data_IF_265500010180
#
_entry.id   IF_265500010180
#
_cell.length_a   1.000
_cell.length_b   1.000
_cell.length_c   1.000
_cell.angle_alpha   90.00
_cell.angle_beta   90.00
_cell.angle_gamma   90.00
#
_symmetry.space_group_name_H-M   'P 1'
#
loop_
_entity.id
_entity.type
_entity.pdbx_description
1 polymer ?
#
# COMPACT_ATOMS: atom_id res chain seq x y z
N UNK A 1 -1.56 7.25 -10.20
CA UNK A 1 -0.83 8.02 -9.44
C UNK A 1 0.48 8.28 -9.19
N UNK A 2 1.36 7.25 -9.94
CA UNK A 2 2.82 7.72 -9.94
C UNK A 2 3.46 8.40 -11.57
N UNK A 3 3.02 8.94 -12.19
CA UNK A 3 3.00 9.54 -13.62
C UNK A 3 2.35 11.21 -12.38
N UNK A 4 1.44 11.61 -11.84
CA UNK A 4 1.14 12.56 -11.25
C UNK A 4 1.87 13.23 -10.23
N UNK A 5 2.92 12.14 -9.46
CA UNK A 5 3.88 12.29 -8.13
C UNK A 5 4.77 12.86 -8.97
N UNK A 6 5.13 12.32 -10.37
CA UNK A 6 6.17 12.68 -11.17
C UNK A 6 6.19 13.98 -11.49
N UNK A 7 4.76 14.21 -12.20
CA UNK A 7 3.89 15.44 -13.03
C UNK A 7 4.59 16.54 -11.87
N UNK A 8 3.73 16.39 -10.59
CA UNK A 8 3.83 17.25 -9.53
C UNK A 8 5.40 17.55 -9.00
N UNK A 9 6.12 16.61 -8.95
CA UNK A 9 7.73 17.59 -8.84
C UNK A 9 8.46 17.66 -9.90
N UNK A 10 8.13 17.39 -11.20
CA UNK A 10 8.94 18.54 -12.56
C UNK A 10 7.93 19.83 -12.65
N UNK A 11 6.71 20.29 -12.12
CA UNK A 11 6.11 21.26 -12.35
C UNK A 11 6.73 22.00 -11.16
N UNK A 12 7.84 21.99 -10.02
CA UNK A 12 8.63 22.70 -9.59
C UNK A 12 9.48 23.62 -9.76
N UNK A 13 9.73 22.97 -11.43
CA UNK A 13 10.79 23.93 -12.47
C UNK A 13 10.11 25.08 -12.56
N UNK A 14 11.40 26.65 -12.71
CA UNK A 14 10.76 27.79 -12.44
C UNK A 14 11.79 27.96 -13.77
N UNK A 15 11.29 28.55 -15.25
CA UNK A 15 12.44 29.04 -15.64
C UNK A 15 12.52 30.15 -15.81
N UNK A 16 13.97 30.73 -16.07
CA UNK A 16 14.34 31.92 -15.84
C UNK A 16 14.86 32.73 -16.72
N UNK A 17 14.41 33.79 -17.43
CA UNK A 17 14.13 34.57 -18.38
C UNK A 17 16.02 35.33 -18.55
N UNK A 18 16.77 35.13 -17.41
CA UNK A 18 17.96 35.99 -17.43
C UNK A 18 18.95 34.94 -17.58
N UNK A 19 20.10 35.66 -18.28
CA UNK A 19 21.27 34.79 -18.62
C UNK A 19 22.06 34.33 -16.84
N UNK A 20 22.90 33.21 -17.00
CA UNK A 20 23.59 33.06 -15.67
C UNK A 20 25.01 33.82 -16.03
N UNK A 21 25.24 34.59 -15.46
CA UNK A 21 26.78 35.63 -15.96
C UNK A 21 27.79 34.63 -14.33
N UNK A 22 28.62 34.44 -14.88
CA UNK A 22 29.80 33.96 -13.79
C UNK A 22 31.43 34.62 -14.03
N UNK A 23 31.33 35.47 -13.16
CA UNK A 23 32.25 36.58 -13.33
C UNK A 23 34.26 35.29 -12.97
N UNK A 24 34.96 35.08 -13.49
CA UNK A 24 36.44 35.16 -13.40
C UNK A 24 37.44 35.51 -13.86
N UNK A 25 38.15 36.03 -12.69
CA UNK A 25 39.47 37.03 -13.09
C UNK A 25 38.23 38.55 -13.35
N UNK A 26 39.16 38.92 -15.01
CA UNK A 26 38.63 40.14 -15.38
C UNK A 26 37.04 39.45 -16.47
N UNK A 27 36.99 38.43 -16.59
CA UNK A 27 36.29 37.92 -17.91
C UNK A 27 34.46 37.72 -17.33
N UNK A 28 34.16 37.65 -17.72
CA UNK A 28 32.79 37.83 -17.19
C UNK A 28 31.83 36.66 -18.38
N UNK A 29 31.75 35.22 -17.93
CA UNK A 29 31.06 34.14 -18.78
C UNK A 29 29.61 34.19 -19.03
N UNK A 30 28.90 33.90 -19.64
CA UNK A 30 27.31 34.07 -20.08
C UNK A 30 27.11 32.96 -20.82
N UNK A 31 25.89 32.39 -19.82
CA UNK A 31 25.41 31.34 -20.61
C UNK A 31 23.68 31.89 -20.91
N UNK A 32 23.15 31.71 -22.16
CA UNK A 32 21.14 32.48 -22.35
C UNK A 32 20.98 31.71 -21.50
N UNK A 33 19.39 32.52 -21.43
CA UNK A 33 18.32 31.54 -20.80
C UNK A 33 18.00 30.54 -22.01
N UNK A 34 18.11 30.42 -23.09
CA UNK A 34 17.47 29.35 -23.93
C UNK A 34 18.74 28.03 -23.63
N UNK A 35 19.70 28.26 -23.40
CA UNK A 35 21.21 27.10 -23.33
C UNK A 35 20.91 26.54 -22.38
N UNK A 36 20.20 27.61 -21.44
CA UNK A 36 19.94 26.43 -20.01
C UNK A 36 18.75 25.90 -19.89
N UNK A 37 17.86 26.31 -20.53
CA UNK A 37 16.55 25.04 -21.00
C UNK A 37 16.78 24.08 -21.59
N UNK A 38 17.92 24.76 -23.03
CA UNK A 38 17.86 23.02 -23.44
C UNK A 38 18.33 22.20 -22.43
N UNK A 39 19.16 22.30 -21.80
CA UNK A 39 20.14 21.56 -20.86
C UNK A 39 19.11 20.92 -19.96
N UNK A 40 17.75 22.12 -19.34
CA UNK A 40 16.85 20.70 -18.31
C UNK A 40 15.98 19.98 -19.08
N UNK A 41 15.21 20.38 -20.62
CA UNK A 41 14.92 19.88 -21.27
C UNK A 41 15.65 18.61 -21.76
N UNK A 42 16.89 18.33 -22.02
CA UNK A 42 17.77 17.70 -22.39
C UNK A 42 17.67 16.53 -20.98
N UNK A 43 18.05 17.07 -19.95
CA UNK A 43 17.82 16.02 -18.79
C UNK A 43 16.50 15.48 -18.32
N UNK A 44 15.47 15.87 -18.50
CA UNK A 44 14.10 16.10 -18.36
C UNK A 44 13.44 14.47 -19.27
N UNK A 45 14.09 14.84 -20.72
CA UNK A 45 13.98 13.20 -21.31
C UNK A 45 14.96 12.24 -21.02
N UNK A 46 15.80 12.30 -20.26
CA UNK A 46 16.83 11.57 -20.17
C UNK A 46 15.93 10.44 -18.95
N UNK A 47 15.17 11.47 -18.62
CA UNK A 47 14.12 10.41 -17.01
C UNK A 47 15.17 10.46 -15.97
N UNK A 48 16.06 11.35 -15.96
CA UNK A 48 16.71 11.42 -14.29
C UNK A 48 16.19 11.88 -13.31
N UNK A 49 16.32 11.46 -11.81
CA UNK A 49 15.89 11.52 -10.78
C UNK A 49 15.89 13.07 -10.59
N UNK A 50 15.03 13.73 -9.94
CA UNK A 50 14.91 15.39 -10.00
C UNK A 50 16.21 16.14 -8.95
N UNK A 51 16.81 15.42 -8.11
CA UNK A 51 17.58 15.84 -7.13
C UNK A 51 18.86 15.72 -8.11
N UNK A 52 19.02 14.22 -9.09
CA UNK A 52 20.16 13.79 -10.11
C UNK A 52 20.15 15.09 -10.83
N UNK A 53 19.42 15.35 -11.46
CA UNK A 53 18.95 16.21 -12.27
C UNK A 53 19.57 17.60 -12.03
N UNK A 54 19.30 17.81 -10.82
CA UNK A 54 19.65 19.14 -9.87
C UNK A 54 21.36 18.78 -10.27
N UNK A 55 21.95 18.48 -9.77
CA UNK A 55 23.36 18.32 -9.52
C UNK A 55 24.18 18.29 -11.25
N UNK A 56 23.33 17.80 -11.75
CA UNK A 56 23.41 17.20 -13.12
C UNK A 56 23.78 18.98 -14.23
N UNK A 57 22.95 19.38 -13.83
CA UNK A 57 22.54 20.88 -14.45
C UNK A 57 23.33 21.65 -14.04
N UNK A 58 24.03 21.49 -12.97
CA UNK A 58 24.86 22.39 -12.46
C UNK A 58 26.08 22.36 -12.76
N UNK A 59 26.74 21.37 -13.21
CA UNK A 59 27.71 20.61 -14.06
C UNK A 59 27.42 20.54 -15.51
N UNK A 60 26.34 20.94 -15.95
CA UNK A 60 26.31 21.24 -17.66
C UNK A 60 26.70 22.14 -17.44
N UNK A 61 26.00 23.38 -16.88
CA UNK A 61 26.32 24.61 -17.12
C UNK A 61 27.82 25.04 -16.90
N UNK A 62 28.19 24.41 -15.74
CA UNK A 62 30.18 24.96 -15.47
C UNK A 62 30.44 24.16 -17.18
N UNK A 63 30.02 22.93 -17.51
CA UNK A 63 31.05 22.68 -18.79
C UNK A 63 30.49 23.24 -20.18
N UNK A 64 28.92 24.28 -20.51
CA UNK A 64 28.97 25.17 -21.01
C UNK A 64 30.01 26.43 -21.05
N UNK A 65 30.36 26.87 -19.99
CA UNK A 65 31.32 27.98 -20.02
C UNK A 65 32.99 27.44 -20.24
N UNK A 66 33.21 26.05 -19.65
CA UNK A 66 34.41 25.29 -20.02
C UNK A 66 34.52 25.69 -21.76
N UNK A 67 33.70 25.27 -22.55
CA UNK A 67 33.35 25.02 -23.67
C UNK A 67 33.94 26.56 -24.15
N UNK A 68 32.97 27.34 -23.35
CA UNK A 68 33.29 28.96 -24.51
C UNK A 68 34.55 29.54 -23.34
N UNK A 69 35.09 28.94 -22.58
CA UNK A 69 36.93 29.36 -22.29
C UNK A 69 37.88 28.83 -23.26
N UNK A 70 37.24 27.67 -23.31
CA UNK A 70 38.01 27.22 -24.70
C UNK A 70 38.18 27.88 -25.91
N UNK A 71 36.80 28.09 -26.86
CA UNK A 71 37.07 28.85 -27.55
C UNK A 71 37.56 30.30 -27.68
N UNK A 72 37.18 31.01 -26.21
CA UNK A 72 37.75 32.17 -26.59
C UNK A 72 39.74 31.93 -25.79
N UNK A 73 40.55 30.69 -26.14
CA UNK A 73 41.70 30.39 -25.93
C UNK A 73 41.97 29.78 -24.87
N UNK A 74 41.70 29.65 -23.73
CA UNK A 74 41.76 29.55 -22.63
C UNK A 74 41.86 28.10 -22.31
N UNK A 75 42.76 27.32 -21.65
CA UNK A 75 42.92 25.84 -21.52
C UNK A 75 42.30 25.15 -20.14
N UNK A 76 41.02 25.42 -19.42
CA UNK A 76 40.82 25.00 -18.36
C UNK A 76 40.58 23.65 -17.95
N UNK A 77 41.21 22.47 -17.15
CA UNK A 77 40.98 21.95 -16.49
C UNK A 77 39.68 21.25 -15.88
N UNK A 78 39.46 19.87 -15.70
CA UNK A 78 38.20 19.89 -14.61
C UNK A 78 37.97 20.37 -13.38
N UNK A 79 39.14 20.95 -12.52
CA UNK A 79 39.34 21.63 -11.58
C UNK A 79 38.57 22.73 -11.61
N UNK A 80 38.57 22.83 -12.83
CA UNK A 80 37.92 24.36 -12.79
C UNK A 80 36.40 24.18 -13.12
N UNK A 81 36.18 23.17 -13.91
CA UNK A 81 35.15 22.89 -14.26
C UNK A 81 34.06 22.62 -12.34
N UNK A 82 34.80 21.75 -11.45
CA UNK A 82 33.85 21.55 -10.14
C UNK A 82 33.75 22.97 -9.64
N UNK A 83 35.08 24.15 -9.85
CA UNK A 83 34.57 25.19 -9.59
C UNK A 83 33.68 25.90 -9.47
N UNK A 84 33.36 26.19 -10.74
CA UNK A 84 32.17 26.59 -11.52
C UNK A 84 31.32 26.07 -10.85
N UNK A 85 30.55 25.05 -11.15
CA UNK A 85 29.53 24.19 -10.80
C UNK A 85 29.29 24.73 -9.42
N UNK A 86 30.47 24.87 -8.20
CA UNK A 86 30.27 25.31 -6.75
C UNK A 86 30.20 26.49 -6.88
N UNK A 87 30.21 27.09 -7.91
CA UNK A 87 30.02 28.69 -7.04
C UNK A 87 29.15 29.47 -7.26
N UNK A 88 29.18 30.90 -6.49
CA UNK A 88 28.00 31.25 -5.61
C UNK A 88 26.67 31.38 -7.13
N UNK A 89 27.64 32.24 -8.13
CA UNK A 89 26.34 32.40 -9.23
C UNK A 89 25.60 31.60 -9.56
N UNK A 90 26.43 30.15 -9.99
CA UNK A 90 25.71 28.67 -10.30
C UNK A 90 25.13 28.43 -9.60
N UNK A 91 25.05 28.23 -8.38
CA UNK A 91 24.39 27.56 -7.28
C UNK A 91 22.59 28.72 -7.28
N UNK A 92 22.76 29.92 -6.96
CA UNK A 92 21.74 30.66 -7.02
C UNK A 92 21.08 30.58 -8.69
N UNK A 93 21.68 30.48 -9.36
CA UNK A 93 20.56 30.38 -10.70
C UNK A 93 20.03 28.46 -10.64
N UNK A 94 20.31 27.79 -10.39
CA UNK A 94 20.09 26.50 -10.27
C UNK A 94 19.06 26.38 -9.05
N UNK A 95 19.21 26.95 -7.75
CA UNK A 95 18.24 27.42 -7.40
C UNK A 95 16.88 27.98 -7.49
N UNK A 96 17.29 28.53 -8.34
CA UNK A 96 16.29 29.62 -8.73
C UNK A 96 15.18 29.01 -10.03
N UNK A 97 15.87 28.25 -10.89
CA UNK A 97 15.69 27.34 -12.10
C UNK A 97 14.89 25.82 -11.48
N UNK A 98 15.89 25.35 -10.33
CA UNK A 98 15.52 24.24 -9.80
C UNK A 98 15.23 23.94 -8.41
N UNK A 99 14.21 24.25 -7.90
CA UNK A 99 14.72 24.33 -6.35
C UNK A 99 14.38 23.09 -5.63
N UNK A 100 15.41 23.04 -4.44
CA UNK A 100 14.80 21.99 -3.30
C UNK A 100 13.46 21.17 -3.39
N UNK A 101 13.34 20.08 -3.65
CA UNK A 101 11.89 19.53 -3.00
C UNK A 101 11.82 19.15 -1.67
N UNK A 102 10.73 18.78 -0.52
CA UNK A 102 10.65 18.15 0.06
C UNK A 102 9.43 17.29 -0.14
N UNK A 103 9.38 15.89 -0.29
CA UNK A 103 8.43 15.29 -1.08
C UNK A 103 6.96 15.09 -0.18
N UNK A 104 6.76 15.63 1.11
CA UNK A 104 5.75 15.59 2.18
C UNK A 104 5.05 17.05 1.43
N UNK A 105 6.02 18.07 1.23
CA UNK A 105 5.43 19.28 0.77
C UNK A 105 4.82 19.21 -0.59
N UNK A 106 5.68 18.40 -1.62
CA UNK A 106 4.97 18.20 -2.65
C UNK A 106 3.80 17.29 -2.55
N UNK A 107 3.45 16.18 -1.89
CA UNK A 107 2.27 15.31 -1.77
C UNK A 107 1.44 16.53 -0.87
N UNK A 108 1.86 17.23 -0.01
CA UNK A 108 0.70 17.81 1.14
C UNK A 108 0.33 19.04 -0.32
N UNK A 109 0.61 19.61 -1.50
CA UNK A 109 0.32 20.49 -1.83
C UNK A 109 -0.52 19.99 -3.30
N UNK A 110 -0.28 18.64 -3.74
CA UNK A 110 -1.20 18.17 -4.51
C UNK A 110 -2.50 17.24 -4.11
N UNK A 111 -2.69 17.40 -2.63
CA UNK A 111 -3.88 16.88 -2.07
C UNK A 111 -4.56 17.77 -1.19
N UNK A 112 -4.17 19.42 -1.49
CA UNK A 112 -4.79 20.49 -1.05
C UNK A 112 -4.74 21.24 -2.09
N UNK A 113 -4.13 21.74 -2.94
CA UNK A 113 -4.24 22.73 -3.88
C UNK A 113 -5.24 22.21 -5.10
N UNK A 114 -6.22 22.09 -5.00
CA UNK A 114 -6.91 21.85 -6.41
C UNK A 114 -6.82 22.09 -7.93
N UNK A 115 -5.89 23.35 -8.14
CA UNK A 115 -5.71 23.44 -9.21
C UNK A 115 -4.48 23.24 -9.36
N UNK A 116 -3.58 23.01 -8.21
CA UNK A 116 -2.21 22.38 -9.10
C UNK A 116 -2.53 20.77 -8.94
N UNK A 117 -3.18 20.19 -8.49
CA UNK A 117 -3.96 18.46 -8.75
C UNK A 117 -4.33 18.47 -10.33
N UNK A 118 -5.35 19.30 -10.59
CA UNK A 118 -5.63 19.37 -11.83
C UNK A 118 -4.73 19.33 -12.96
N UNK A 119 -3.81 20.71 -12.88
CA UNK A 119 -2.48 20.95 -13.67
C UNK A 119 -1.89 19.71 -13.79
N UNK A 120 -1.34 18.93 -12.76
CA UNK A 120 -0.24 17.82 -13.00
C UNK A 120 -1.28 16.53 -13.59
N UNK A 121 -2.63 16.46 -13.08
CA UNK A 121 -3.18 14.81 -13.48
C UNK A 121 -4.07 15.44 -14.95
N UNK A 122 -3.78 15.99 -16.00
CA UNK A 122 -4.48 15.90 -17.05
C UNK A 122 -4.30 14.89 -17.35
N UNK A 123 -5.35 14.24 -18.12
CA UNK A 123 -5.55 13.00 -19.10
C UNK A 123 -4.98 11.98 -18.19
N UNK A 124 -4.54 11.99 -16.79
CA UNK A 124 -4.24 10.37 -15.98
C UNK A 124 -5.40 10.66 -15.20
N UNK A 125 -6.20 11.28 -14.32
CA UNK A 125 -7.14 11.44 -13.62
C UNK A 125 -8.59 11.67 -13.90
N UNK A 126 -9.82 11.40 -13.74
CA UNK A 126 -10.39 11.73 -13.96
C UNK A 126 -11.43 13.31 -13.73
N UNK A 127 -12.28 14.07 -13.32
CA UNK A 127 -12.67 15.04 -12.44
C UNK A 127 -13.11 14.32 -11.10
N UNK A 128 -14.00 13.20 -10.88
CA UNK A 128 -14.27 12.28 -10.08
C UNK A 128 -12.98 11.69 -9.03
N UNK A 129 -12.23 11.05 -9.62
CA UNK A 129 -10.87 10.89 -8.83
C UNK A 129 -10.13 11.89 -8.22
N UNK A 130 -9.63 13.42 -8.82
CA UNK A 130 -9.42 14.31 -8.21
C UNK A 130 -10.19 15.03 -7.09
N UNK A 131 -11.61 14.83 -6.96
CA UNK A 131 -12.10 14.97 -5.87
C UNK A 131 -12.44 14.31 -5.00
N UNK A 132 -11.72 12.72 -5.09
CA UNK A 132 -11.34 11.80 -3.75
C UNK A 132 -10.54 11.89 -3.47
N UNK A 133 -9.25 12.40 -4.23
CA UNK A 133 -8.19 12.54 -3.75
C UNK A 133 -7.89 13.58 -2.58
N UNK A 134 -8.70 14.66 -2.75
CA UNK A 134 -8.89 15.30 -2.03
C UNK A 134 -8.66 15.91 -0.66
N UNK A 135 -7.86 16.48 0.57
CA UNK A 135 -7.45 15.87 1.78
C UNK A 135 -9.20 16.92 2.57
N UNK A 136 -9.78 16.53 3.04
CA UNK A 136 -10.92 16.69 3.98
C UNK A 136 -11.11 16.19 5.02
N UNK A 137 -11.23 17.53 5.85
CA UNK A 137 -11.31 18.39 5.85
C UNK A 137 -9.99 19.20 5.23
N UNK A 138 -9.47 20.43 4.49
CA UNK A 138 -8.31 20.55 4.00
C UNK A 138 -7.24 21.16 5.68
N UNK A 139 -6.24 20.10 5.79
CA UNK A 139 -5.29 20.57 6.92
C UNK A 139 -4.86 22.17 6.77
N UNK A 140 -4.71 22.36 7.69
CA UNK A 140 -3.87 23.96 7.74
C UNK A 140 -2.59 24.03 7.92
N UNK A 141 -1.88 22.68 7.71
CA UNK A 141 -0.08 22.69 7.83
C UNK A 141 -0.27 21.20 7.57
N UNK A 142 1.02 20.75 7.15
CA UNK A 142 1.85 19.83 6.84
C UNK A 142 1.65 19.20 8.22
N UNK A 143 2.25 19.20 9.25
CA UNK A 143 2.21 19.05 10.55
C UNK A 143 0.39 18.12 10.96
N UNK A 144 -0.57 18.96 10.85
CA UNK A 144 -2.09 18.28 10.81
C UNK A 144 -2.44 18.11 9.46
N UNK A 145 -1.63 17.28 8.61
CA UNK A 145 -2.12 16.80 7.61
C UNK A 145 -3.06 15.20 7.90
N UNK A 146 -2.65 14.55 9.01
CA UNK A 146 -3.07 13.28 9.72
C UNK A 146 -2.80 11.91 8.30
N UNK A 147 -1.85 11.88 8.27
CA UNK A 147 -1.22 11.11 6.91
C UNK A 147 -1.70 9.39 6.79
N UNK A 148 -2.66 9.12 5.65
CA UNK A 148 -2.51 8.05 5.85
C UNK A 148 -1.48 6.75 5.59
N UNK A 149 -1.73 5.86 5.43
CA UNK A 149 -0.60 4.97 4.50
C UNK A 149 -0.55 4.94 3.57
N UNK A 150 -1.65 5.19 2.78
CA UNK A 150 -1.73 5.46 1.64
C UNK A 150 -1.11 6.90 0.80
N UNK A 151 -1.29 8.28 1.72
CA UNK A 151 -0.42 9.08 1.54
C UNK A 151 0.87 9.01 1.42
N UNK A 152 1.55 7.93 2.65
CA UNK A 152 2.96 7.91 2.82
C UNK A 152 3.25 7.40 1.79
N UNK A 153 2.77 6.24 1.04
CA UNK A 153 3.11 5.84 -0.34
C UNK A 153 3.41 6.92 -1.25
N UNK A 154 2.75 7.86 -1.23
CA UNK A 154 2.86 8.93 -1.95
C UNK A 154 3.80 9.66 -2.01
N UNK A 155 4.29 9.97 -1.07
CA UNK A 155 5.26 10.67 0.00
C UNK A 155 6.69 9.91 -0.46
N UNK A 156 6.71 8.26 -0.11
CA UNK A 156 7.62 7.68 -0.27
C UNK A 156 7.72 7.50 -2.12
N UNK A 157 6.92 8.32 -3.24
CA UNK A 157 7.20 7.81 -4.48
C UNK A 157 7.81 9.37 -4.63
N UNK A 158 7.66 9.77 -4.07
CA UNK A 158 8.20 11.59 -4.09
C UNK A 158 9.53 12.10 -3.89
N UNK A 159 9.31 11.08 -2.58
CA UNK A 159 11.01 10.71 -1.98
C UNK A 159 12.16 10.09 -2.83
N UNK A 160 11.36 9.55 -3.36
CA UNK A 160 12.54 8.69 -4.23
C UNK A 160 12.63 9.44 -5.88
N UNK A 161 11.91 10.10 -6.19
CA UNK A 161 11.96 11.11 -7.34
C UNK A 161 13.17 12.01 -6.86
N UNK A 162 13.06 12.46 -5.78
CA UNK A 162 13.67 13.42 -5.56
C UNK A 162 15.25 12.76 -5.37
N UNK A 163 15.47 11.86 -4.60
CA UNK A 163 16.39 11.52 -3.85
C UNK A 163 16.16 9.64 -3.95
N UNK A 164 17.32 9.19 -4.62
CA UNK A 164 17.56 7.57 -4.71
C UNK A 164 17.30 6.65 -3.32
N UNK A 165 16.23 5.82 -3.14
CA UNK A 165 15.77 5.33 -2.02
C UNK A 165 17.02 4.16 -1.80
N UNK A 166 17.72 3.66 -1.10
CA UNK A 166 18.40 2.90 -0.64
C UNK A 166 18.27 1.52 -1.09
N UNK A 167 18.59 0.56 -2.00
CA UNK A 167 18.46 -0.83 -1.99
C UNK A 167 18.95 -1.45 -1.10
N UNK A 168 18.60 -2.60 -1.07
CA UNK A 168 18.66 -4.57 0.01
C UNK A 168 18.71 -5.51 -1.20
N UNK A 169 19.73 -6.53 -1.10
CA UNK A 169 19.82 -7.46 -1.59
C UNK A 169 18.88 -8.34 -1.82
N UNK A 170 17.53 -8.48 -0.53
CA UNK A 170 16.66 -9.53 -0.76
C UNK A 170 15.58 -8.28 0.15
N UNK A 171 14.11 -9.11 -0.05
CA UNK A 171 12.97 -8.52 0.31
C UNK A 171 12.21 -9.78 0.29
N UNK A 172 11.69 -10.11 1.80
CA UNK A 172 10.47 -11.23 1.73
C UNK A 172 9.31 -10.12 2.32
N UNK A 173 8.59 -10.48 1.54
CA UNK A 173 7.07 -9.50 1.50
C UNK A 173 5.68 -10.49 1.81
N UNK A 174 5.51 -10.71 2.95
CA UNK A 174 4.04 -11.42 3.11
C UNK A 174 2.83 -10.61 2.62
N UNK A 175 1.23 -11.16 2.96
CA UNK A 175 0.30 -10.45 2.73
C UNK A 175 -0.11 -9.63 1.60
N UNK A 176 1.24 -10.15 0.33
CA UNK A 176 1.21 -8.97 -1.03
C UNK A 176 0.07 -8.32 -1.53
N UNK A 177 -1.00 -9.66 -1.34
CA UNK A 177 -2.89 -9.32 -1.98
C UNK A 177 -3.29 -8.06 -1.12
N UNK A 178 -2.44 -7.86 -0.17
CA UNK A 178 -3.44 -6.31 0.46
C UNK A 178 -2.75 -5.28 0.14
N UNK A 179 -1.56 -4.94 -0.67
CA UNK A 179 -1.20 -3.92 -0.53
C UNK A 179 -1.30 -3.36 -2.12
N UNK A 180 -1.59 -1.63 -1.86
CA UNK A 180 -1.87 -1.45 -3.09
C UNK A 180 -0.54 -1.28 -4.18
N UNK A 181 -1.34 -0.73 -5.40
CA UNK A 181 -0.26 -0.84 -6.53
C UNK A 181 1.09 0.81 -6.45
N UNK A 182 0.83 1.28 -5.06
CA UNK A 182 2.04 2.39 -4.73
C UNK A 182 2.82 1.54 -3.72
N UNK A 183 1.83 0.95 -2.55
CA UNK A 183 2.89 0.56 -1.57
C UNK A 183 3.58 -0.77 -2.63
N UNK A 184 3.22 -1.66 -3.24
CA UNK A 184 4.25 -2.50 -4.36
C UNK A 184 5.54 -1.53 -4.75
N UNK A 185 4.91 -0.50 -5.38
CA UNK A 185 5.99 0.35 -6.13
C UNK A 185 7.23 0.83 -4.68
N UNK A 186 6.78 1.08 -3.42
CA UNK A 186 7.38 1.22 -2.33
C UNK A 186 8.36 0.21 -2.02
N UNK A 187 8.00 -0.59 -2.34
CA UNK A 187 8.69 -2.19 -1.96
C UNK A 187 9.38 -2.24 -3.02
N UNK A 188 9.14 -2.65 -4.45
CA UNK A 188 10.02 -2.70 -5.40
C UNK A 188 11.06 -1.55 -5.66
N UNK A 189 11.67 -0.26 -5.06
CA UNK A 189 12.29 0.45 -5.09
C UNK A 189 13.02 0.19 -3.82
N UNK A 190 12.70 -0.64 -3.25
CA UNK A 190 13.54 -1.04 -2.04
C UNK A 190 14.57 -2.16 -2.50
N UNK A 191 14.59 -2.60 -3.69
CA UNK A 191 14.49 -3.49 -4.07
C UNK A 191 15.03 -3.81 -5.28
N UNK A 192 15.61 -2.63 -6.07
CA UNK A 192 15.57 -3.08 -7.82
C UNK A 192 16.41 -3.83 -8.33
N UNK A 193 17.44 -4.41 -7.58
CA UNK A 193 18.44 -5.05 -8.43
C UNK A 193 18.39 -6.22 -7.55
N UNK A 194 17.70 -6.27 -6.26
CA UNK A 194 17.80 -7.71 -5.49
C UNK A 194 17.05 -9.00 -6.13
N UNK A 195 16.81 -9.69 -5.34
CA UNK A 195 15.66 -10.78 -5.52
C UNK A 195 14.43 -10.54 -4.29
N UNK A 196 13.42 -10.92 -4.15
CA UNK A 196 12.36 -11.28 -3.86
C UNK A 196 11.81 -12.50 -3.50
N UNK A 197 11.02 -12.43 -2.34
CA UNK A 197 10.13 -13.79 -2.23
C UNK A 197 9.15 -13.01 -1.78
N UNK A 198 7.71 -13.21 -2.38
CA UNK A 198 6.46 -13.16 -2.20
C UNK A 198 5.72 -13.40 -2.12
N UNK A 199 4.84 -13.67 -1.24
CA UNK A 199 3.98 -14.39 -0.99
C UNK A 199 2.45 -14.05 -0.41
N UNK A 200 1.40 -14.41 -0.45
CA UNK A 200 -0.02 -14.26 0.09
C UNK A 200 -0.84 -15.23 -0.49
N UNK A 201 -2.39 -14.48 -0.38
CA UNK A 201 -3.33 -15.84 -0.67
C UNK A 201 -4.40 -14.35 -1.25
N UNK A 202 -4.75 -14.68 -3.30
CA UNK A 202 -6.02 -13.92 -3.89
C UNK A 202 -7.21 -14.00 -2.86
N UNK A 203 -7.29 -15.27 -2.36
CA UNK A 203 -8.74 -15.70 -2.19
C UNK A 203 -9.28 -14.78 -0.66
N UNK A 204 -7.41 -14.97 -0.14
CA UNK A 204 -7.59 -13.69 1.38
C UNK A 204 -7.78 -12.17 1.44
N UNK A 205 -7.82 -11.63 0.03
CA UNK A 205 -7.51 -10.28 -0.60
C UNK A 205 -8.97 -9.17 -0.43
N UNK A 206 -9.01 -8.92 0.83
CA UNK A 206 -10.16 -7.95 1.40
C UNK A 206 -9.63 -6.78 1.84
N UNK A 207 -8.78 -6.00 0.72
CA UNK A 207 -8.86 -4.72 0.64
C UNK A 207 -9.43 -3.99 -0.58
N UNK A 208 -10.23 -2.43 -0.77
CA UNK A 208 -10.71 -2.22 -2.24
C UNK A 208 -9.90 -2.13 -3.12
N UNK A 209 -8.30 -2.32 -2.98
CA UNK A 209 -7.10 -1.79 -3.56
C UNK A 209 -6.58 -3.21 -4.01
N UNK A 210 -7.17 -4.73 -3.76
CA UNK A 210 -6.27 -5.59 -3.34
C UNK A 210 -6.00 -6.47 -5.02
N UNK A 211 -4.62 -7.02 -5.14
CA UNK A 211 -4.53 -7.41 -6.50
C UNK A 211 -5.39 -8.25 -7.16
N UNK A 212 -5.80 -8.32 -8.14
CA UNK A 212 -6.66 -9.25 -8.60
C UNK A 212 -5.64 -10.67 -9.35
N UNK A 213 -4.60 -10.52 -9.49
CA UNK A 213 -3.69 -11.56 -10.03
C UNK A 213 -2.49 -11.34 -9.56
N UNK A 214 -1.65 -12.20 -9.56
CA UNK A 214 -0.14 -12.15 -9.08
C UNK A 214 0.85 -11.43 -10.77
N UNK A 215 -0.03 -11.62 -11.70
CA UNK A 215 1.06 -10.92 -12.93
C UNK A 215 0.78 -9.12 -12.16
N UNK A 216 -0.52 -8.82 -11.54
CA UNK A 216 -0.99 -7.45 -12.06
C UNK A 216 0.89 -6.90 -10.26
N UNK A 217 0.30 -7.82 -9.45
CA UNK A 217 1.10 -7.45 -8.90
C UNK A 217 2.78 -7.12 -8.79
N UNK A 218 2.61 -8.16 -9.19
CA UNK A 218 4.39 -8.19 -9.76
C UNK A 218 5.07 -7.37 -10.77
N UNK A 219 4.35 -6.68 -11.47
CA UNK A 219 4.33 -5.61 -12.40
C UNK A 219 4.71 -4.40 -11.72
N UNK A 220 3.59 -4.08 -10.43
CA UNK A 220 3.88 -3.49 -9.65
C UNK A 220 5.41 -3.56 -8.59
N UNK A 221 6.06 -4.86 -8.53
CA UNK A 221 7.06 -4.88 -7.87
C UNK A 221 7.71 -4.99 -9.18
N UNK A 222 8.48 -5.01 -9.83
CA UNK A 222 9.31 -4.76 -11.26
C UNK A 222 9.87 -6.31 -11.25
N UNK A 223 8.97 -7.34 -11.45
CA UNK A 223 9.11 -8.77 -11.14
C UNK A 223 8.73 -9.78 -12.12
N UNK A 224 8.22 -8.96 -13.53
CA UNK A 224 7.22 -9.60 -14.27
C UNK A 224 7.51 -11.42 -14.55
N UNK A 225 8.51 -11.30 -14.80
CA UNK A 225 9.61 -12.79 -15.22
C UNK A 225 9.77 -13.67 -13.86
N UNK A 226 8.99 -13.49 -12.32
CA UNK A 226 9.24 -14.19 -11.08
C UNK A 226 8.42 -15.63 -11.60
N UNK A 227 9.04 -16.74 -10.72
CA UNK A 227 8.68 -18.37 -10.87
C UNK A 227 7.36 -17.69 -9.61
N UNK A 228 5.97 -18.53 -10.30
CA UNK A 228 5.19 -18.55 -9.14
C UNK A 228 5.26 -20.25 -8.85
N UNK A 229 4.70 -20.53 -7.86
CA UNK A 229 4.79 -21.53 -6.82
C UNK A 229 3.46 -21.62 -6.33
N UNK A 230 2.55 -22.41 -6.66
CA UNK A 230 1.17 -22.37 -6.24
C UNK A 230 0.87 -23.79 -4.83
N UNK A 231 0.58 -23.02 -3.71
CA UNK A 231 0.90 -23.93 -3.01
C UNK A 231 -1.08 -24.56 -2.26
N UNK A 232 -1.16 -25.56 -2.74
CA UNK A 232 -2.45 -26.48 -2.80
C UNK A 232 -2.56 -27.12 -1.34
N UNK A 233 -1.55 -27.30 -0.69
CA UNK A 233 -1.53 -28.60 0.63
C UNK A 233 -1.82 -27.79 1.65
N UNK A 234 -2.19 -27.66 2.80
CA UNK A 234 -2.32 -26.73 3.92
C UNK A 234 -2.21 -27.83 5.00
N UNK A 235 -2.06 -27.52 6.30
CA UNK A 235 -1.21 -28.45 7.09
C UNK A 235 -1.59 -27.68 8.67
N UNK A 236 -2.47 -26.85 8.63
CA UNK A 236 -3.07 -25.94 9.58
C UNK A 236 -4.75 -26.17 9.64
N UNK A 237 -5.74 -25.91 8.62
CA UNK A 237 -6.93 -25.91 8.80
C UNK A 237 -7.60 -27.07 8.63
N UNK A 238 -8.41 -27.96 9.41
CA UNK A 238 -8.69 -29.36 9.06
C UNK A 238 -9.39 -29.49 7.65
N UNK A 239 -9.18 -30.32 7.00
CA UNK A 239 -10.10 -30.94 5.86
C UNK A 239 -11.55 -30.44 5.55
N UNK A 240 -12.55 -31.10 6.68
CA UNK A 240 -13.73 -30.61 6.73
C UNK A 240 -13.90 -29.30 6.69
N UNK A 241 -13.24 -28.41 7.04
CA UNK A 241 -13.66 -27.19 7.59
C UNK A 241 -12.99 -26.17 5.73
N UNK A 242 -12.01 -26.55 5.43
CA UNK A 242 -11.46 -26.07 4.32
C UNK A 242 -12.33 -26.69 3.14
N UNK A 243 -12.56 -27.77 3.24
CA UNK A 243 -14.10 -28.11 1.83
C UNK A 243 -15.39 -27.07 2.06
N UNK A 244 -15.38 -27.03 3.07
CA UNK A 244 -16.75 -25.80 3.71
C UNK A 244 -16.36 -24.18 3.04
N UNK A 245 -15.10 -23.69 3.82
CA UNK A 245 -14.73 -22.66 2.98
C UNK A 245 -14.54 -22.59 1.56
N UNK A 246 -13.92 -23.85 0.63
CA UNK A 246 -13.64 -23.57 -0.59
C UNK A 246 -14.63 -23.72 -1.13
N UNK A 247 -16.02 -23.93 -1.09
CA UNK A 247 -17.19 -23.56 -1.73
C UNK A 247 -17.41 -21.98 -2.01
N UNK A 248 -16.84 -21.21 -1.40
CA UNK A 248 -16.17 -19.42 -1.63
C UNK A 248 -15.33 -19.42 -3.04
N UNK A 249 -14.61 -20.67 -3.08
CA UNK A 249 -13.45 -20.19 -4.48
C UNK A 249 -14.02 -19.63 -5.75
N UNK A 250 -14.94 -20.20 -6.36
CA UNK A 250 -15.65 -20.43 -7.47
C UNK A 250 -16.19 -18.63 -7.47
N UNK A 251 -16.60 -18.38 -6.30
CA UNK A 251 -17.00 -16.16 -6.77
C UNK A 251 -15.72 -15.54 -7.02
N UNK A 252 -14.65 -15.71 -5.69
CA UNK A 252 -13.42 -14.74 -4.89
C UNK A 252 -11.80 -14.95 -5.96
N UNK A 253 -12.53 -16.39 -6.45
CA UNK A 253 -10.72 -16.75 -6.91
C UNK A 253 -10.62 -17.91 -7.90
N UNK A 254 -11.50 -17.41 -8.67
CA UNK A 254 -11.87 -18.65 -9.97
C UNK A 254 -10.41 -19.26 -10.53
N UNK A 255 -9.95 -18.91 -10.63
CA UNK A 255 -8.28 -19.14 -11.09
C UNK A 255 -7.84 -19.94 -10.38
N UNK A 256 -7.98 -20.36 -8.77
CA UNK A 256 -7.51 -20.58 -7.94
C UNK A 256 -7.74 -22.21 -7.89
N UNK A 257 -6.82 -23.58 -7.24
CA UNK A 257 -7.51 -24.51 -7.45
C UNK A 257 -7.59 -24.72 -6.29
N UNK A 258 -8.67 -25.37 -5.13
CA UNK A 258 -8.83 -25.26 -4.28
C UNK A 258 -7.64 -26.32 -3.48
N UNK A 259 -7.28 -25.49 -2.29
CA UNK A 259 -6.44 -26.25 -1.53
C UNK A 259 -7.03 -27.56 -0.79
N UNK A 260 -6.10 -28.29 -0.52
CA UNK A 260 -6.51 -29.70 0.52
C UNK A 260 -5.89 -29.19 1.58
N UNK A 261 -6.07 -30.05 2.35
CA UNK A 261 -5.69 -30.57 3.47
C UNK A 261 -4.92 -31.67 3.92
N UNK A 262 -4.08 -31.93 5.06
CA UNK A 262 -3.04 -33.42 5.58
C UNK A 262 -3.98 -33.46 6.56
N UNK A 263 -4.73 -32.21 7.06
CA UNK A 263 -5.82 -32.88 9.02
C UNK A 263 -6.85 -33.16 8.42
N UNK A 264 -7.10 -34.71 8.92
CA UNK A 264 -8.44 -34.78 8.90
C UNK A 264 -9.20 -35.31 10.49
N UNK A 265 -10.01 -34.59 10.53
CA UNK A 265 -10.44 -34.24 11.93
C UNK A 265 -11.94 -34.73 11.81
N UNK A 266 -13.15 -35.40 11.90
CA UNK A 266 -14.28 -35.79 12.37
C UNK A 266 -14.73 -34.89 13.35
N UNK A 267 -15.97 -34.15 12.60
CA UNK A 267 -16.80 -33.18 13.41
C UNK A 267 -15.80 -32.37 13.64
N UNK A 268 -14.97 -32.16 12.83
CA UNK A 268 -14.15 -30.42 12.98
C UNK A 268 -14.87 -29.24 12.40
N UNK A 269 -16.62 -29.66 12.01
CA UNK A 269 -17.48 -28.58 11.28
C UNK A 269 -18.62 -28.70 11.97
N UNK A 270 -19.28 -27.63 12.41
CA UNK A 270 -20.64 -27.77 12.57
C UNK A 270 -22.00 -26.64 11.93
N UNK A 271 -22.92 -26.45 11.50
CA UNK A 271 -23.52 -25.47 11.07
C UNK A 271 -24.96 -25.55 11.59
N UNK A 272 -24.96 -24.20 12.54
CA UNK A 272 -26.20 -24.60 13.65
C UNK A 272 -27.38 -23.49 12.88
N UNK A 273 -28.41 -23.56 12.60
CA UNK A 273 -29.52 -22.63 12.90
C UNK A 273 -30.29 -22.49 13.94
N UNK A 274 -31.17 -21.34 14.55
CA UNK A 274 -31.71 -21.32 15.48
C UNK A 274 -31.21 -19.41 15.86
N UNK A 275 -32.09 -19.18 16.87
CA UNK A 275 -31.75 -17.91 17.59
C UNK A 275 -30.67 -17.62 17.84
N UNK A 276 -29.78 -16.27 17.50
CA UNK A 276 -28.71 -16.01 17.33
C UNK A 276 -28.15 -15.95 19.09
N UNK A 277 -28.86 -15.21 19.64
CA UNK A 277 -29.01 -15.40 20.95
C UNK A 277 -28.35 -16.62 22.21
N UNK A 278 -29.53 -17.68 21.65
CA UNK A 278 -29.52 -19.13 21.88
C UNK A 278 -28.27 -19.70 21.65
N UNK A 279 -28.50 -19.83 20.49
CA UNK A 279 -27.18 -20.64 19.72
C UNK A 279 -25.50 -20.16 20.11
N UNK A 280 -25.22 -18.86 20.20
CA UNK A 280 -24.36 -18.16 20.44
C UNK A 280 -23.82 -18.37 21.84
N UNK A 281 -24.69 -18.21 23.08
CA UNK A 281 -24.59 -18.33 24.26
C UNK A 281 -24.30 -20.53 24.06
N UNK A 282 -25.18 -21.01 23.72
CA UNK A 282 -24.95 -22.66 23.46
C UNK A 282 -23.38 -22.93 23.14
N UNK A 283 -22.94 -22.80 22.03
CA UNK A 283 -22.04 -23.25 21.05
C UNK A 283 -20.61 -22.28 22.26
N UNK A 284 -20.97 -21.02 22.89
CA UNK A 284 -19.66 -20.57 23.71
C UNK A 284 -19.23 -21.46 24.79
N UNK A 285 -20.52 -22.09 25.43
CA UNK A 285 -20.05 -22.65 27.02
C UNK A 285 -19.82 -24.14 26.17
N UNK A 286 -20.42 -24.46 25.06
CA UNK A 286 -19.64 -25.94 25.19
C UNK A 286 -18.23 -25.83 24.60
N UNK A 287 -17.70 -24.94 23.24
CA UNK A 287 -16.18 -24.74 23.03
C UNK A 287 -15.64 -24.37 24.22
N UNK A 288 -16.04 -23.60 24.58
CA UNK A 288 -15.37 -22.97 25.98
C UNK A 288 -14.70 -23.84 27.45
N UNK A 289 -15.77 -24.93 26.98
CA UNK A 289 -14.93 -25.96 28.07
C UNK A 289 -13.80 -27.06 27.73
N UNK A 290 -13.38 -26.76 25.92
CA UNK A 290 -12.35 -27.54 25.32
C UNK A 290 -10.95 -26.92 25.74
N UNK A 291 -10.07 -27.47 25.56
CA UNK A 291 -8.71 -26.94 25.66
C UNK A 291 -8.40 -25.76 24.36
N UNK A 292 -7.80 -25.19 24.91
CA UNK A 292 -6.87 -23.87 23.67
C UNK A 292 -8.24 -22.86 23.64
N UNK A 293 -8.17 -21.77 22.43
CA UNK A 293 -8.41 -20.56 22.62
C UNK A 293 -9.88 -20.49 21.66
N UNK A 294 -10.58 -19.56 22.32
CA UNK A 294 -12.09 -19.82 21.71
C UNK A 294 -12.47 -18.18 20.82
N UNK A 295 -12.17 -18.19 19.40
CA UNK A 295 -12.37 -17.07 18.90
C UNK A 295 -13.47 -17.02 18.20
N UNK A 296 -14.96 -16.26 18.70
CA UNK A 296 -15.86 -15.29 18.39
C UNK A 296 -16.11 -14.47 17.29
N UNK A 297 -16.24 -14.91 16.03
CA UNK A 297 -16.34 -13.96 14.83
C UNK A 297 -17.24 -13.63 14.50
N UNK A 298 -17.56 -12.14 14.10
CA UNK A 298 -18.81 -11.32 14.01
C UNK A 298 -18.30 -10.30 13.38
N UNK A 299 -19.73 -9.95 12.06
CA UNK A 299 -19.44 -8.67 11.71
C UNK A 299 -19.68 -7.19 12.79
N UNK A 300 -18.61 -6.35 12.32
CA UNK A 300 -18.51 -5.47 12.87
C UNK A 300 -19.52 -4.63 13.79
N UNK A 301 -20.58 -4.35 13.56
CA UNK A 301 -21.79 -3.79 13.85
C UNK A 301 -22.62 -4.91 14.84
N UNK A 302 -22.47 -5.87 14.86
CA UNK A 302 -22.77 -7.14 16.08
C UNK A 302 -22.07 -7.13 17.33
N UNK A 303 -20.86 -7.04 17.17
CA UNK A 303 -20.05 -6.89 17.89
C UNK A 303 -21.00 -6.41 19.57
N UNK A 304 -21.50 -5.65 19.61
CA UNK A 304 -22.18 -4.76 20.91
C UNK A 304 -23.78 -5.71 21.02
N UNK A 305 -24.17 -6.37 20.09
CA UNK A 305 -25.03 -7.66 20.75
C UNK A 305 -24.71 -8.75 21.39
N UNK A 306 -23.73 -9.18 21.18
CA UNK A 306 -22.74 -10.55 21.07
C UNK A 306 -22.30 -10.13 22.17
N UNK A 307 -21.85 -9.07 22.68
CA UNK A 307 -21.43 -8.92 23.60
C UNK A 307 -22.52 -9.05 25.00
N UNK A 308 -23.18 -8.13 24.31
CA UNK A 308 -24.31 -7.97 25.95
C UNK A 308 -24.37 -9.75 26.12
N UNK A 309 -25.23 -10.81 24.91
CA UNK A 309 -25.61 -11.99 24.99
C UNK A 309 -24.58 -13.09 26.17
N UNK A 310 -22.99 -13.04 25.52
CA UNK A 310 -21.78 -13.38 26.51
C UNK A 310 -21.65 -13.42 27.97
N UNK A 311 -22.06 -11.65 27.78
CA UNK A 311 -22.18 -11.30 29.04
C UNK A 311 -23.20 -12.05 30.20
N UNK A 312 -24.80 -11.88 29.60
CA UNK A 312 -25.40 -12.38 30.20
C UNK A 312 -26.02 -13.68 30.23
N UNK A 313 -24.92 -14.67 29.35
CA UNK A 313 -24.61 -16.43 29.32
C UNK A 313 -23.62 -16.59 30.90
N UNK A 314 -22.81 -15.04 31.12
CA UNK A 314 -21.85 -15.28 32.04
C UNK A 314 -20.53 -15.71 31.74
N UNK A 315 -20.47 -15.83 30.53
CA UNK A 315 -19.20 -16.27 29.46
C UNK A 315 -18.21 -15.32 29.71
N UNK A 316 -16.83 -15.09 30.26
CA UNK A 316 -16.31 -14.29 30.13
C UNK A 316 -15.11 -13.74 28.81
N UNK A 317 -14.75 -12.83 28.21
CA UNK A 317 -14.42 -12.67 27.10
C UNK A 317 -13.78 -11.18 27.27
N UNK A 318 -12.73 -11.21 25.86
CA UNK A 318 -12.31 -9.68 25.87
C UNK A 318 -12.38 -9.54 24.32
N UNK A 319 -12.54 -8.54 23.97
CA UNK A 319 -12.96 -7.90 22.56
C UNK A 319 -11.82 -7.16 22.19
N UNK A 320 -11.52 -7.88 20.96
CA UNK A 320 -10.16 -7.62 20.17
C UNK A 320 -10.44 -5.89 19.56
N UNK A 321 -9.34 -5.39 19.79
CA UNK A 321 -9.20 -3.62 19.60
C UNK A 321 -9.71 -2.64 20.75
N UNK A 322 -10.86 -2.89 21.87
CA UNK A 322 -10.91 -2.96 22.68
C UNK A 322 -9.67 -2.19 23.54
N UNK A 323 -9.64 -1.36 24.53
CA UNK A 323 -8.51 -0.90 25.39
C UNK A 323 -8.27 -2.00 26.03
N UNK A 324 -7.03 -2.77 26.52
CA UNK A 324 -6.73 -3.97 27.01
C UNK A 324 -6.00 -4.81 26.92
N UNK A 325 -4.90 -5.78 27.65
CA UNK A 325 -4.54 -6.91 26.88
C UNK A 325 -5.55 -7.65 26.98
N UNK A 326 -5.46 -8.56 25.89
CA UNK A 326 -6.20 -10.65 25.80
C UNK A 326 -5.50 -11.04 27.44
N UNK A 327 -6.66 -11.34 27.52
CA UNK A 327 -6.32 -11.88 29.25
C UNK A 327 -7.25 -13.24 29.38
N UNK A 328 -8.33 -13.06 29.09
CA UNK A 328 -9.21 -14.90 28.63
C UNK A 328 -9.19 -15.12 27.06
N UNK A 329 -9.03 -16.96 27.61
CA UNK A 329 -9.21 -17.96 26.63
C UNK A 329 -9.96 -17.33 25.48
N UNK A 330 -11.21 -16.87 25.73
CA UNK A 330 -12.50 -16.60 24.87
C UNK A 330 -12.07 -14.82 24.12
N UNK A 331 -12.20 -14.80 22.61
CA UNK A 331 -12.16 -13.75 22.42
C UNK A 331 -13.39 -13.03 21.46
N UNK A 332 -13.93 -11.86 21.44
CA UNK A 332 -14.74 -11.33 20.51
C UNK A 332 -14.01 -10.84 19.28
N UNK A 333 -13.87 -11.38 18.02
CA UNK A 333 -13.23 -10.79 17.03
C UNK A 333 -14.35 -9.89 15.95
N UNK A 334 -14.02 -8.66 15.43
CA UNK A 334 -14.69 -8.01 14.23
C UNK A 334 -14.31 -8.56 13.18
N UNK A 335 -14.63 -8.93 12.35
CA UNK A 335 -14.42 -9.78 11.14
C UNK A 335 -13.29 -8.80 10.48
N UNK A 336 -13.61 -7.25 10.24
CA UNK A 336 -12.73 -6.58 9.50
C UNK A 336 -11.04 -6.76 10.66
N UNK A 337 -11.00 -7.57 11.94
CA UNK A 337 -9.40 -7.63 12.63
C UNK A 337 -9.40 -9.16 12.55
N UNK A 338 -9.98 -10.13 11.87
CA UNK A 338 -10.06 -11.86 12.15
C UNK A 338 -8.76 -12.12 11.33
N UNK A 339 -8.39 -11.45 10.27
CA UNK A 339 -6.74 -11.78 9.53
C UNK A 339 -6.00 -11.69 10.01
N UNK A 340 -5.32 -12.52 9.97
CA UNK A 340 -3.78 -12.96 10.84
C UNK A 340 -3.89 -13.43 12.22
N UNK A 341 -5.04 -13.94 12.67
CA UNK A 341 -5.40 -14.59 13.57
C UNK A 341 -5.68 -16.08 13.35
N UNK A 342 -5.49 -16.89 14.22
CA UNK A 342 -5.48 -18.26 14.35
C UNK A 342 -6.26 -18.40 15.73
N UNK A 343 -7.54 -19.25 16.08
CA UNK A 343 -7.78 -20.04 17.58
C UNK A 343 -8.05 -21.87 16.88
N UNK A 344 -8.05 -22.52 18.41
CA UNK A 344 -8.12 -23.84 18.01
C UNK A 344 -9.33 -23.86 17.62
N UNK A 345 -10.63 -23.25 18.50
CA UNK A 345 -11.77 -23.11 17.88
C UNK A 345 -12.01 -22.07 17.67
N UNK A 346 -13.42 -22.12 17.08
CA UNK A 346 -13.90 -20.77 15.63
C UNK A 346 -15.39 -20.63 15.69
N UNK A 347 -15.69 -19.87 16.30
CA UNK A 347 -17.56 -19.63 15.89
C UNK A 347 -17.55 -18.43 15.20
N UNK A 348 -18.60 -18.61 14.19
CA UNK A 348 -18.81 -17.57 13.18
C UNK A 348 -20.26 -17.31 12.87
N UNK A 349 -20.10 -16.18 13.25
CA UNK A 349 -21.42 -15.78 13.68
C UNK A 349 -22.10 -14.69 12.66
N UNK A 350 -23.58 -15.55 12.08
CA UNK A 350 -24.57 -15.08 10.83
C UNK A 350 -23.24 -14.24 9.44
N UNK A 351 -22.52 -15.47 9.07
CA UNK A 351 -22.46 -14.67 7.94
C UNK A 351 -22.63 -14.14 6.52
N UNK A 352 -23.95 -14.02 6.81
CA UNK A 352 -24.50 -13.16 6.06
C UNK A 352 -24.36 -11.48 6.29
N UNK A 353 -24.54 -12.04 7.68
CA UNK A 353 -24.22 -9.87 8.14
C UNK A 353 -23.11 -9.98 7.69
N UNK A 354 -21.76 -10.95 8.20
CA UNK A 354 -19.99 -10.60 7.83
C UNK A 354 -20.17 -10.06 6.29
N UNK A 355 -20.57 -10.57 5.02
CA UNK A 355 -20.86 -10.37 3.67
C UNK A 355 -21.39 -9.12 3.38
N UNK A 356 -22.54 -8.54 3.81
CA UNK A 356 -23.44 -7.44 3.75
C UNK A 356 -22.58 -5.92 4.88
N UNK A 357 -21.48 -6.46 5.84
CA UNK A 357 -20.75 -5.54 6.52
C UNK A 357 -18.89 -4.73 5.47
N UNK A 358 -19.18 -5.22 4.49
CA UNK A 358 -18.17 -4.96 3.58
C UNK A 358 -19.05 -3.83 2.31
N UNK A 359 -18.00 -3.40 1.42
CA UNK A 359 -18.41 -2.18 0.37
C UNK A 359 -19.06 -3.12 -0.74
N UNK A 360 -18.45 -3.97 -1.21
CA UNK A 360 -18.87 -4.80 -1.82
C UNK A 360 -19.08 -6.74 -1.73
N UNK A 361 -19.89 -7.30 -2.13
CA UNK A 361 -20.58 -8.57 -1.91
C UNK A 361 -19.14 -9.68 -2.05
N UNK A 362 -18.32 -9.42 -3.26
CA UNK A 362 -16.90 -9.83 -3.56
C UNK A 362 -16.23 -9.83 -2.49
N UNK A 363 -15.52 -8.66 -2.23
CA UNK A 363 -14.83 -8.26 -0.37
C UNK A 363 -15.84 -9.06 0.72
N UNK A 364 -16.38 -8.81 0.94
CA UNK A 364 -17.67 -9.41 1.77
C UNK A 364 -17.50 -11.12 1.96
N UNK A 365 -17.47 -11.47 0.92
CA UNK A 365 -17.60 -12.93 0.47
C UNK A 365 -15.54 -13.52 0.63
N UNK A 366 -14.54 -12.67 0.49
CA UNK A 366 -13.25 -12.57 0.53
C UNK A 366 -12.89 -12.77 2.24
N UNK A 367 -13.63 -11.69 3.16
CA UNK A 367 -13.84 -11.12 4.14
C UNK A 367 -14.65 -12.83 5.29
N UNK A 368 -15.37 -13.60 4.62
CA UNK A 368 -15.85 -14.71 5.36
C UNK A 368 -15.13 -16.13 5.03
N UNK A 369 -14.44 -16.21 3.68
CA UNK A 369 -13.65 -16.82 3.58
C UNK A 369 -11.71 -17.08 4.43
N UNK A 370 -12.03 -15.68 5.05
CA UNK A 370 -10.74 -15.70 5.99
C UNK A 370 -11.32 -15.86 7.22
N UNK A 371 -12.43 -15.60 7.47
CA UNK A 371 -13.57 -15.61 9.16
C UNK A 371 -13.03 -17.50 9.09
N UNK A 372 -14.15 -18.32 7.57
CA UNK A 372 -14.08 -19.44 7.75
C UNK A 372 -12.50 -19.92 8.53
N UNK A 373 -11.37 -20.03 7.61
CA UNK A 373 -9.95 -20.67 7.65
C UNK A 373 -9.24 -20.16 8.93
N UNK A 374 -9.96 -19.04 10.22
CA UNK A 374 -9.30 -19.04 11.51
C UNK A 374 -9.04 -20.39 12.35
N UNK A 375 -10.05 -21.19 12.13
CA UNK A 375 -10.02 -22.11 13.21
C UNK A 375 -8.92 -23.23 12.83
N UNK A 376 -8.11 -24.07 13.65
CA UNK A 376 -6.85 -25.14 13.65
C UNK A 376 -7.69 -26.22 14.26
N UNK A 377 -8.68 -26.35 14.83
CA UNK A 377 -9.10 -27.55 15.57
C UNK A 377 -10.45 -27.66 14.89
N UNK A 378 -12.04 -26.78 15.53
CA UNK A 378 -12.75 -26.55 15.04
C UNK A 378 -13.49 -25.74 14.51
N UNK A 379 -14.85 -26.11 13.64
CA UNK A 379 -15.72 -24.43 13.53
C UNK A 379 -17.09 -24.70 13.43
N UNK A 380 -17.72 -23.69 14.10
CA UNK A 380 -18.81 -23.80 14.33
C UNK A 380 -19.92 -21.95 13.64
N UNK A 381 -20.27 -22.79 12.52
CA UNK A 381 -21.43 -21.83 11.92
C UNK A 381 -22.45 -21.36 11.94
N UNK A 382 -22.70 -20.51 13.04
CA UNK A 382 -24.09 -20.13 13.74
C UNK A 382 -24.83 -18.83 12.81
N UNK A 383 -26.35 -19.19 12.27
CA UNK A 383 -27.12 -18.18 11.49
C UNK A 383 -28.26 -18.23 11.88
N UNK A 384 -29.02 -17.17 11.93
CA UNK A 384 -30.66 -17.02 11.92
C UNK A 384 -31.07 -16.93 10.68
N UNK A 385 -30.36 -16.05 9.85
CA UNK A 385 -30.61 -15.38 8.39
C UNK A 385 -30.30 -16.59 7.43
N UNK A 386 -30.77 -16.30 6.04
CA UNK A 386 -30.10 -17.74 5.11
C UNK A 386 -28.60 -17.26 4.78
N UNK A 387 -27.80 -18.65 4.53
CA UNK A 387 -26.34 -18.48 4.21
C UNK A 387 -26.20 -17.46 3.13
N UNK A 388 -25.16 -16.74 3.09
CA UNK A 388 -24.44 -16.40 1.35
C UNK A 388 -24.61 -17.27 0.63
N UNK A 389 -25.15 -17.54 -0.80
CA UNK A 389 -24.34 -18.50 -1.71
C UNK A 389 -23.14 -18.49 -1.95
N UNK A 390 -22.19 -19.70 -1.86
CA UNK A 390 -22.53 -20.46 -2.58
C UNK A 390 -22.62 -22.00 -0.64
N UNK A 391 -22.52 -20.98 0.11
CA UNK A 391 -22.57 -22.07 1.92
C UNK A 391 -23.98 -22.45 1.99
N UNK A 392 -24.88 -21.73 0.97
CA UNK A 392 -26.20 -22.34 1.72
C UNK A 392 -26.61 -23.48 0.96
#
# INVERSE_FOLDING_TARGET
MADVVTAACWAHLVPQSEALVVPRGTRRWRIAAYEASDIVDGLRGRQVRYGTGRTMFAQRLAHEILVKMEVAGESPDDRVQETIARSRPVRAYVDAWWPRLDAAKVVYRLLTDAEFLASVSTGVLTDEERRGLALRPCPRSLRNAGWTIHDLALIDEAADLIARTPSVGHVVLDEAQDLSPMMLRAVARRCETGSMTVLGDLAQATTPWASRSWGSALRHLGKTDAHIEELTQGFRVPQEILAYATRLLPRIAPDLEPPTSVRTSAGAMSVRRGALADTVEAAAHELGQLPGTLGIIVADRQVGVVTETLVAAGVRHDVLGADGALADDVTLVPAALAKGLEFDHVIVVEPAAIVAGEPDEMTGLRRLYVCLTRAVTSLVVLHETDLPEPLG
#
